data_IF_478534034040
#
_entry.id   IF_478534034040
#
_cell.length_a   1.000
_cell.length_b   1.000
_cell.length_c   1.000
_cell.angle_alpha   90.00
_cell.angle_beta   90.00
_cell.angle_gamma   90.00
#
_symmetry.space_group_name_H-M   'P 1'
#
loop_
_entity.id
_entity.type
_entity.pdbx_description
1 polymer ?
#
# COMPACT_ATOMS: atom_id res chain seq x y z
N UNK A 1 40.58 -4.32 -4.29
CA UNK A 1 39.70 -4.62 -3.12
C UNK A 1 38.83 -3.62 -2.69
N UNK A 2 37.56 -3.86 -3.43
CA UNK A 2 36.36 -3.43 -2.72
C UNK A 2 36.33 -2.49 -1.29
N UNK A 3 36.61 -1.34 -1.10
CA UNK A 3 36.29 -1.08 -0.05
C UNK A 3 35.18 -0.90 0.89
N UNK A 4 34.75 -1.91 1.54
CA UNK A 4 33.60 -1.99 2.25
C UNK A 4 33.57 -0.08 3.42
N UNK A 5 32.42 0.27 2.81
CA UNK A 5 32.45 1.81 3.20
C UNK A 5 30.97 1.54 4.20
N UNK A 6 31.34 1.39 5.32
CA UNK A 6 29.97 1.62 6.53
C UNK A 6 28.84 2.90 5.63
N UNK A 7 27.68 2.53 5.56
CA UNK A 7 26.03 3.10 5.17
C UNK A 7 26.29 4.51 5.57
N UNK A 8 26.71 4.97 6.94
CA UNK A 8 26.70 6.04 7.79
C UNK A 8 27.77 6.79 7.37
N UNK A 9 28.55 6.66 7.00
CA UNK A 9 29.51 7.17 6.07
C UNK A 9 29.94 7.63 4.66
N UNK A 10 28.79 6.99 3.93
CA UNK A 10 28.09 7.30 2.97
C UNK A 10 27.83 8.42 2.56
N UNK A 11 27.84 8.67 1.37
CA UNK A 11 27.28 10.43 0.57
C UNK A 11 26.56 10.44 0.47
N UNK A 12 25.58 11.41 1.02
CA UNK A 12 24.00 11.76 0.70
C UNK A 12 23.60 11.13 -0.74
N UNK A 13 24.20 11.12 -1.62
CA UNK A 13 24.02 10.32 -2.77
C UNK A 13 24.28 9.02 -2.48
N UNK A 14 25.41 8.50 -2.40
CA UNK A 14 25.29 7.42 -2.52
C UNK A 14 24.70 6.53 -1.67
N UNK A 15 24.37 7.05 -0.31
CA UNK A 15 22.73 6.32 0.59
C UNK A 15 21.62 6.33 -0.19
N UNK A 16 21.35 7.42 -1.27
CA UNK A 16 20.26 7.63 -1.96
C UNK A 16 20.12 6.31 -3.06
N UNK A 17 21.06 5.76 -4.08
CA UNK A 17 21.18 4.19 -4.88
C UNK A 17 21.00 3.25 -3.89
N UNK A 18 21.79 3.48 -2.44
CA UNK A 18 21.73 2.33 -2.13
C UNK A 18 20.30 1.70 -1.83
N UNK A 19 19.56 2.61 -1.19
CA UNK A 19 18.19 2.69 -0.82
C UNK A 19 17.17 2.40 -1.80
N UNK A 20 17.49 2.87 -3.18
CA UNK A 20 16.81 2.62 -4.04
C UNK A 20 16.80 1.54 -4.66
N UNK A 21 17.91 1.54 -4.81
CA UNK A 21 18.35 -0.56 -5.39
C UNK A 21 17.65 -1.37 -4.48
N UNK A 22 17.74 -1.24 -2.97
CA UNK A 22 16.64 -1.87 -2.31
C UNK A 22 15.53 -1.71 -2.21
N UNK A 23 14.76 -0.73 -3.08
CA UNK A 23 13.20 -0.48 -3.00
C UNK A 23 13.04 -1.13 -3.88
N UNK A 24 13.64 -1.68 -4.99
CA UNK A 24 13.12 -3.33 -5.82
C UNK A 24 12.60 -3.94 -5.35
N UNK A 25 13.11 -4.49 -3.85
CA UNK A 25 12.71 -5.61 -3.22
C UNK A 25 11.42 -5.78 -2.44
N UNK A 26 10.64 -5.28 -2.65
CA UNK A 26 9.54 -5.40 -1.96
C UNK A 26 8.21 -6.81 -2.71
N UNK A 27 8.96 -7.18 -3.81
CA UNK A 27 8.23 -8.11 -4.60
C UNK A 27 6.91 -8.00 -5.05
N UNK A 28 5.67 -8.81 -4.54
CA UNK A 28 4.21 -8.19 -4.65
C UNK A 28 3.69 -7.17 -3.95
N UNK A 29 4.38 -7.39 -2.63
CA UNK A 29 3.80 -6.03 -1.53
C UNK A 29 4.32 -4.47 -1.52
N UNK A 30 3.40 -4.01 -2.48
CA UNK A 30 3.75 -2.73 -2.36
C UNK A 30 2.99 -1.85 -1.40
N UNK A 31 3.30 -1.16 -0.68
CA UNK A 31 3.10 -0.60 0.51
C UNK A 31 2.11 -0.11 0.88
N UNK A 32 1.64 0.68 -0.40
CA UNK A 32 0.50 1.09 -1.16
C UNK A 32 -0.97 0.36 -0.88
N UNK A 33 -0.27 -0.84 -0.95
CA UNK A 33 -1.59 -1.53 -0.74
C UNK A 33 -2.55 -1.61 0.78
N UNK A 34 -1.45 -1.11 1.64
CA UNK A 34 -2.15 -1.51 3.37
C UNK A 34 -2.77 0.35 3.44
N UNK A 35 -2.95 0.66 2.09
CA UNK A 35 -4.05 1.69 2.42
C UNK A 35 -5.28 1.78 3.34
N UNK A 36 -5.86 1.77 4.69
CA UNK A 36 -7.65 2.08 5.04
C UNK A 36 -7.94 2.66 3.99
N UNK A 37 -9.29 1.69 3.82
CA UNK A 37 -10.29 2.14 3.25
C UNK A 37 -10.81 3.85 3.79
N UNK A 38 -10.32 5.08 2.53
CA UNK A 38 -11.16 6.47 3.05
C UNK A 38 -11.97 6.62 3.09
N UNK A 39 -12.38 7.45 4.73
CA UNK A 39 -13.52 7.11 5.16
C UNK A 39 -14.14 8.24 4.89
N UNK A 40 -13.57 9.51 4.19
CA UNK A 40 -14.68 10.54 3.54
C UNK A 40 -15.10 10.16 1.97
N UNK A 41 -14.24 9.05 1.55
CA UNK A 41 -14.89 8.59 0.24
C UNK A 41 -16.35 8.43 0.04
N UNK A 42 -16.48 9.38 -1.24
CA UNK A 42 -17.95 9.04 -1.57
C UNK A 42 -18.30 7.40 -2.38
N UNK A 43 -19.52 6.78 -1.25
CA UNK A 43 -19.48 5.20 -1.81
C UNK A 43 -21.47 5.71 -2.53
N UNK A 44 -21.03 5.81 -3.83
CA UNK A 44 -22.22 5.61 -4.78
C UNK A 44 -23.13 4.51 -4.26
N UNK A 45 -24.21 4.30 -3.18
CA UNK A 45 -25.29 3.05 -3.35
C UNK A 45 -26.07 3.73 -4.87
N UNK A 46 -26.08 2.94 -5.66
CA UNK A 46 -27.00 2.98 -6.99
C UNK A 46 -28.47 3.05 -6.14
N UNK A 47 -29.05 3.80 -6.55
CA UNK A 47 -30.80 4.21 -6.63
C UNK A 47 -31.36 2.57 -6.44
N UNK A 48 -31.82 2.34 -5.52
CA UNK A 48 -32.20 0.94 -5.68
C UNK A 48 -31.65 -0.43 -5.01
N UNK A 49 -30.45 -0.32 -4.41
CA UNK A 49 -29.83 -0.81 -3.42
C UNK A 49 -30.63 -1.35 -2.31
N UNK A 50 -31.35 -0.49 -1.50
CA UNK A 50 -31.65 -0.83 -0.33
C UNK A 50 -33.00 -2.38 -1.06
N UNK A 51 -33.36 -2.58 -2.23
CA UNK A 51 -33.87 -3.68 -1.93
C UNK A 51 -33.22 -5.19 -2.01
N UNK A 52 -32.22 -5.33 -2.09
CA UNK A 52 -31.01 -6.13 -2.01
C UNK A 52 -31.19 -6.92 -0.84
N UNK A 53 -31.56 -5.52 0.32
CA UNK A 53 -31.15 -5.94 2.01
C UNK A 53 -32.74 -6.42 2.69
N UNK A 54 -33.72 -6.31 1.54
CA UNK A 54 -35.07 -6.83 1.90
C UNK A 54 -35.33 -8.17 1.03
N UNK A 55 -34.12 -8.90 0.15
CA UNK A 55 -34.74 -9.78 -0.35
C UNK A 55 -33.59 -10.99 0.14
N UNK A 56 -32.76 -10.79 1.54
CA UNK A 56 -32.17 -11.40 2.39
C UNK A 56 -33.13 -12.52 2.94
N UNK A 57 -33.37 -13.62 2.82
CA UNK A 57 -34.14 -14.14 4.11
C UNK A 57 -33.41 -14.40 5.04
N UNK A 58 -34.26 -13.63 6.19
CA UNK A 58 -34.00 -14.15 7.79
C UNK A 58 -34.02 -15.25 7.65
N UNK A 59 -32.17 -16.38 7.63
CA UNK A 59 -32.50 -17.01 8.63
C UNK A 59 -32.21 -17.02 9.52
N UNK A 60 -33.09 -17.38 10.80
CA UNK A 60 -33.01 -17.73 12.04
C UNK A 60 -32.18 -18.00 12.91
#
# INVERSE_FOLDING_TARGET
MERMIPLEKMSKKAKRAYYAARRGTWGEISPVTRAPAKPGAYKRKKSGAWRKDLDAPDFL
#
